data_IF_048584244890
#
_entry.id   IF_048584244890
#
_cell.length_a   1.000
_cell.length_b   1.000
_cell.length_c   1.000
_cell.angle_alpha   90.00
_cell.angle_beta   90.00
_cell.angle_gamma   90.00
#
_symmetry.space_group_name_H-M   'P 1'
#
loop_
_entity.id
_entity.type
_entity.pdbx_description
1 polymer ?
#
# COMPACT_ATOMS: atom_id res chain seq x y z
N UNK A 1 10.94 -9.61 -17.81
CA UNK A 1 10.15 -8.74 -16.97
C UNK A 1 10.83 -7.42 -16.31
N UNK A 2 10.79 -6.24 -16.75
CA UNK A 2 11.38 -4.86 -16.30
C UNK A 2 10.73 -5.32 -14.78
N UNK A 3 11.71 -4.68 -13.64
CA UNK A 3 11.69 -4.92 -12.11
C UNK A 3 10.43 -4.15 -12.07
N UNK A 4 9.40 -3.94 -11.39
CA UNK A 4 8.40 -3.42 -10.55
C UNK A 4 8.83 -2.15 -10.03
N UNK A 5 9.77 -1.51 -9.97
CA UNK A 5 9.66 -0.34 -9.44
C UNK A 5 8.95 0.61 -8.61
N UNK A 6 8.50 0.29 -7.45
CA UNK A 6 7.46 0.26 -6.79
C UNK A 6 8.12 1.96 -5.69
N UNK A 7 7.56 3.52 -6.13
CA UNK A 7 7.85 4.20 -4.98
C UNK A 7 7.84 4.29 -3.87
N UNK A 8 9.15 5.21 -3.14
CA UNK A 8 9.00 4.92 -1.41
C UNK A 8 7.44 5.51 -1.19
N UNK A 9 6.68 6.40 -1.33
CA UNK A 9 5.53 6.89 -1.07
C UNK A 9 4.54 5.71 -1.47
N UNK A 10 4.50 5.24 -2.51
CA UNK A 10 3.47 3.87 -3.19
C UNK A 10 3.52 2.88 -2.08
N UNK A 11 5.06 2.78 -1.28
CA UNK A 11 5.23 1.31 -0.85
C UNK A 11 4.03 1.37 0.19
N UNK A 12 4.01 2.72 1.19
CA UNK A 12 3.26 3.21 1.69
C UNK A 12 1.92 2.56 2.17
N UNK A 13 1.50 3.53 1.12
CA UNK A 13 -0.04 2.94 0.40
C UNK A 13 -0.33 1.63 0.28
N UNK A 14 0.66 0.90 -0.09
CA UNK A 14 0.61 -0.87 -0.72
C UNK A 14 0.53 -1.47 0.68
N UNK A 15 1.41 -1.24 1.86
CA UNK A 15 1.13 -1.72 3.11
C UNK A 15 0.12 -1.62 3.74
N UNK A 16 -0.51 -0.40 4.00
CA UNK A 16 -1.69 0.34 4.48
C UNK A 16 -2.79 -0.35 3.56
N UNK A 17 -3.13 -0.64 2.55
CA UNK A 17 -4.02 -1.29 2.00
C UNK A 17 -3.55 -2.91 2.01
N UNK A 18 -2.48 -3.60 2.28
CA UNK A 18 -2.57 -4.97 2.31
C UNK A 18 -2.76 -5.44 4.25
N UNK A 19 -3.06 -4.48 4.52
CA UNK A 19 -3.46 -4.82 6.19
C UNK A 19 -4.85 -4.46 6.33
N UNK A 20 -5.81 -3.56 5.41
CA UNK A 20 -6.90 -3.46 5.33
C UNK A 20 -8.15 -4.56 5.41
N UNK A 21 -8.86 -4.88 6.09
CA UNK A 21 -9.61 -5.67 5.30
C UNK A 21 -11.17 -4.49 4.33
N UNK A 22 -10.55 -5.19 3.47
CA UNK A 22 -11.17 -4.94 2.00
C UNK A 22 -11.06 -3.71 1.51
N UNK A 23 -12.06 -2.41 0.83
CA UNK A 23 -11.52 -1.65 -0.10
C UNK A 23 -11.90 -0.30 0.81
N UNK A 24 -10.99 0.75 0.44
CA UNK A 24 -10.95 1.91 1.17
C UNK A 24 -10.76 3.00 0.60
N UNK A 25 -11.20 4.26 0.94
CA UNK A 25 -11.49 5.39 0.29
C UNK A 25 -9.90 5.86 0.08
N UNK A 26 -10.01 6.29 -1.42
CA UNK A 26 -8.79 7.14 -1.40
C UNK A 26 -8.50 8.22 -0.88
N UNK A 27 -9.27 8.67 -0.27
CA UNK A 27 -9.36 9.76 0.50
C UNK A 27 -8.63 9.72 1.93
N UNK A 28 -9.06 8.29 2.75
CA UNK A 28 -8.91 7.92 3.62
C UNK A 28 -7.16 7.32 3.87
N UNK A 29 -6.88 6.63 2.70
CA UNK A 29 -5.40 6.04 2.52
C UNK A 29 -4.88 7.17 2.13
N UNK A 30 -5.11 8.25 1.24
CA UNK A 30 -3.95 9.29 0.92
C UNK A 30 -3.85 10.24 2.35
N UNK A 31 -4.70 10.43 3.07
CA UNK A 31 -4.70 11.34 4.47
C UNK A 31 -4.10 10.25 5.43
N UNK A 32 -4.53 8.91 5.53
CA UNK A 32 -3.37 8.02 6.83
C UNK A 32 -2.09 7.70 6.02
N UNK A 33 -1.72 7.94 5.30
CA UNK A 33 0.05 7.69 4.94
C UNK A 33 0.24 8.85 4.76
N UNK A 34 -0.11 9.77 4.72
CA UNK A 34 0.56 11.55 4.75
C UNK A 34 0.92 11.80 3.29
N UNK A 35 0.49 11.05 2.29
CA UNK A 35 0.74 11.34 1.16
C UNK A 35 -0.05 12.59 0.17
N UNK A 36 0.58 13.27 -0.71
CA UNK A 36 -0.18 14.45 -0.67
C UNK A 36 -0.91 14.50 -2.53
N UNK A 37 -0.72 13.06 -2.96
CA UNK A 37 -1.06 12.99 -4.17
C UNK A 37 -1.94 11.48 -4.33
N UNK A 38 -2.89 11.67 -4.91
CA UNK A 38 -3.52 10.37 -5.46
C UNK A 38 -2.63 9.92 -6.66
N UNK A 39 -2.01 10.42 -7.43
CA UNK A 39 -1.14 10.23 -8.63
C UNK A 39 -0.49 8.66 -8.03
N UNK A 40 0.12 8.59 -6.57
CA UNK A 40 0.94 7.22 -6.26
C UNK A 40 -0.56 6.19 -6.41
N UNK A 41 -1.73 6.35 -5.79
CA UNK A 41 -2.50 5.30 -6.31
C UNK A 41 -2.83 4.92 -7.60
N UNK A 42 -2.41 5.71 -8.61
CA UNK A 42 -2.79 5.57 -9.88
C UNK A 42 -1.43 4.86 -10.46
N UNK A 43 -0.51 5.08 -10.39
CA UNK A 43 0.69 3.75 -10.17
C UNK A 43 0.99 2.67 -9.75
N UNK A 44 0.35 2.85 -8.78
CA UNK A 44 -0.23 1.55 -7.97
C UNK A 44 -1.14 0.28 -8.94
N UNK A 45 -2.05 1.19 -9.60
CA UNK A 45 -3.39 0.37 -10.30
C UNK A 45 -2.30 0.41 -11.87
N UNK A 46 -1.40 1.08 -12.21
CA UNK A 46 -0.85 0.79 -13.45
C UNK A 46 0.73 -0.14 -13.55
N UNK A 47 0.83 -0.14 -12.39
CA UNK A 47 1.48 -1.83 -12.02
C UNK A 47 0.37 -2.82 -11.73
N UNK A 48 -0.70 -2.56 -11.90
CA UNK A 48 -1.63 -4.02 -11.09
C UNK A 48 -1.55 -4.32 -10.17
N UNK A 49 -0.98 -3.43 -8.74
CA UNK A 49 -1.18 -4.23 -7.80
C UNK A 49 -1.78 -3.62 -6.65
N UNK A 50 -2.81 -2.60 -7.61
CA UNK A 50 -4.21 -2.18 -6.57
C UNK A 50 -5.28 -2.05 -7.68
N UNK A 51 -7.16 -2.05 -7.40
CA UNK A 51 -7.99 -1.53 -7.84
C UNK A 51 -8.45 -0.79 -7.55
N UNK A 52 -9.38 0.02 -7.97
CA UNK A 52 -9.78 1.07 -8.00
C UNK A 52 -11.22 0.57 -8.76
N UNK A 53 -11.95 1.35 -7.62
CA UNK A 53 -14.04 1.00 -7.44
C UNK A 53 -14.36 2.17 -7.75
N UNK A 54 -15.80 2.53 -8.21
CA UNK A 54 -16.26 3.64 -7.99
C UNK A 54 -17.09 3.04 -7.12
N UNK A 55 -17.76 3.59 -5.85
CA UNK A 55 -18.91 3.25 -5.41
C UNK A 55 -19.91 4.14 -5.48
N UNK A 56 -21.29 4.08 -5.84
CA UNK A 56 -22.06 5.15 -5.67
C UNK A 56 -23.23 4.81 -4.53
N UNK A 57 -23.67 5.75 -4.18
CA UNK A 57 -24.00 5.58 -2.46
C UNK A 57 -25.58 6.07 -2.97
N UNK A 58 -26.61 5.96 -1.96
CA UNK A 58 -28.17 5.80 -1.91
C UNK A 58 -28.68 7.36 -2.10
N UNK A 59 -27.74 8.33 -2.20
CA UNK A 59 -27.83 9.39 -2.21
C UNK A 59 -27.66 10.17 -3.69
N UNK A 60 -26.91 9.25 -4.70
CA UNK A 60 -26.06 9.47 -5.95
C UNK A 60 -24.85 9.87 -5.66
N UNK A 61 -23.82 10.06 -4.60
CA UNK A 61 -22.70 10.80 -4.80
C UNK A 61 -22.23 9.25 -4.95
N UNK A 62 -20.85 9.83 -5.51
CA UNK A 62 -19.92 8.94 -6.46
C UNK A 62 -18.67 8.48 -5.01
N UNK A 63 -18.42 7.46 -4.82
CA UNK A 63 -16.88 7.47 -4.08
C UNK A 63 -16.14 6.62 -4.93
N UNK A 64 -14.65 7.20 -4.70
CA UNK A 64 -13.63 6.16 -5.32
C UNK A 64 -12.86 5.68 -4.35
N UNK A 65 -12.98 3.92 -4.48
CA UNK A 65 -11.99 3.09 -3.29
C UNK A 65 -11.46 2.56 -4.27
N UNK A 66 -10.00 2.09 -3.37
CA UNK A 66 -8.91 1.23 -3.56
C UNK A 66 -8.93 0.31 -2.53
N UNK A 67 -8.32 -1.15 -3.30
CA UNK A 67 -8.39 -2.48 -2.44
C UNK A 67 -7.08 -2.96 -3.30
N UNK A 68 -6.36 -3.26 -2.13
CA UNK A 68 -4.76 -4.26 -2.88
C UNK A 68 -5.66 -5.60 -4.04
N UNK A 69 -5.22 -5.62 -4.71
CA UNK A 69 -4.96 -6.42 -5.75
C UNK A 69 -4.42 -8.08 -5.45
N UNK A 70 -4.82 -9.17 -6.08
CA UNK A 70 -3.90 -10.10 -5.83
C UNK A 70 -2.38 -10.17 -5.90
N UNK A 71 -2.24 -9.24 -6.98
CA UNK A 71 -0.74 -9.29 -7.28
C UNK A 71 -0.24 -8.31 -6.39
N UNK A 72 -0.63 -7.29 -5.94
CA UNK A 72 -0.24 -6.46 -5.17
C UNK A 72 0.12 -7.16 -3.65
N UNK A 73 -0.75 -8.39 -3.33
CA UNK A 73 -0.91 -8.75 -2.11
C UNK A 73 0.26 -9.93 -2.04
N UNK A 74 0.42 -10.58 -3.27
CA UNK A 74 1.25 -11.56 -3.48
C UNK A 74 2.89 -10.91 -3.51
N UNK A 75 3.02 -9.62 -3.69
CA UNK A 75 4.16 -8.78 -3.82
C UNK A 75 4.56 -8.65 -2.22
N UNK A 76 3.61 -8.02 -1.47
CA UNK A 76 3.54 -7.63 -0.37
C UNK A 76 4.23 -8.94 0.89
N UNK A 77 3.38 -9.76 0.33
CA UNK A 77 4.08 -11.24 0.92
C UNK A 77 5.16 -11.41 0.96
N UNK A 78 5.74 -11.36 -0.67
CA UNK A 78 7.55 -12.13 -0.57
C UNK A 78 8.40 -11.02 -0.07
N UNK A 79 7.73 -9.58 0.00
CA UNK A 79 8.39 -8.64 0.52
C UNK A 79 8.37 -8.94 2.23
N UNK A 80 7.54 -8.60 3.06
CA UNK A 80 7.50 -9.59 4.18
C UNK A 80 7.98 -10.59 4.83
N UNK A 81 8.56 -11.59 3.40
CA UNK A 81 8.82 -12.95 3.83
C UNK A 81 10.68 -12.27 3.51
N UNK A 82 11.01 -11.59 2.88
CA UNK A 82 12.73 -11.08 2.97
C UNK A 82 12.49 -10.44 4.86
N UNK A 83 11.65 -9.79 5.10
CA UNK A 83 11.63 -8.88 6.46
C UNK A 83 12.00 -10.58 7.20
N UNK A 84 10.91 -11.76 7.17
CA UNK A 84 11.37 -12.83 8.21
C UNK A 84 12.50 -13.06 8.23
N UNK A 85 12.87 -13.82 7.13
CA UNK A 85 13.93 -14.47 7.06
C UNK A 85 15.30 -13.78 6.68
N UNK A 86 15.20 -12.53 7.10
CA UNK A 86 16.58 -11.36 7.73
C UNK A 86 16.48 -11.42 9.39
N UNK A 87 15.06 -11.87 9.68
CA UNK A 87 14.94 -11.73 11.03
C UNK A 87 14.85 -10.08 11.71
N UNK A 88 14.25 -9.18 10.42
CA UNK A 88 14.28 -7.85 10.32
C UNK A 88 13.04 -7.30 11.03
N UNK A 89 11.90 -7.99 11.89
CA UNK A 89 10.76 -7.59 12.16
C UNK A 89 10.99 -6.27 13.29
N UNK A 90 12.31 -6.41 14.23
CA UNK A 90 12.52 -5.33 15.25
C UNK A 90 13.15 -4.26 14.49
N UNK A 91 13.23 -3.72 13.46
CA UNK A 91 12.88 -2.36 13.00
C UNK A 91 11.65 -2.41 12.11
N UNK A 92 10.99 -2.82 12.00
CA UNK A 92 9.89 -2.26 11.79
C UNK A 92 8.20 -2.25 12.41
N UNK A 93 8.36 -0.86 12.40
CA UNK A 93 7.03 -0.45 13.63
C UNK A 93 6.17 0.53 12.71
N UNK A 94 5.05 0.18 12.92
CA UNK A 94 3.58 0.41 12.21
C UNK A 94 2.58 1.31 13.45
N UNK A 95 1.90 2.32 12.81
CA UNK A 95 1.20 2.75 13.58
C UNK A 95 -0.52 3.06 13.06
N UNK A 96 -1.25 3.16 13.70
CA UNK A 96 -2.97 3.43 13.63
C UNK A 96 -3.33 4.85 13.04
N UNK A 97 -3.09 4.89 11.42
CA UNK A 97 -3.84 6.30 11.21
C UNK A 97 -5.01 6.41 10.33
N UNK A 98 -6.31 7.23 10.95
CA UNK A 98 -7.49 7.55 10.42
C UNK A 98 -8.04 5.78 10.31
N UNK A 99 -7.67 4.89 11.36
CA UNK A 99 -7.78 3.57 11.25
C UNK A 99 -7.01 2.49 10.12
N UNK A 100 -6.45 2.82 9.76
CA UNK A 100 -5.25 1.88 8.43
C UNK A 100 -4.26 1.33 9.88
N UNK A 101 -3.62 0.49 9.19
CA UNK A 101 -1.78 0.30 9.67
C UNK A 101 -0.60 1.32 8.91
N UNK A 102 -0.05 1.71 9.33
CA UNK A 102 0.72 2.78 8.53
C UNK A 102 2.34 2.71 8.97
N UNK A 103 2.69 2.01 8.07
CA UNK A 103 4.44 2.00 8.60
C UNK A 103 4.93 3.58 8.71
N UNK A 104 5.88 3.73 9.94
CA UNK A 104 6.44 4.82 10.10
C UNK A 104 7.79 5.07 9.26
N UNK A 105 8.68 5.99 9.47
CA UNK A 105 9.37 6.43 8.54
C UNK A 105 10.69 5.69 7.48
N UNK A 106 11.21 5.14 8.95
CA UNK A 106 12.02 4.05 9.24
C UNK A 106 11.63 3.05 8.16
N UNK A 107 10.46 2.38 8.65
CA UNK A 107 10.21 1.33 8.28
C UNK A 107 9.22 1.09 6.65
N UNK A 108 9.06 2.61 6.17
CA UNK A 108 8.94 2.39 5.25
C UNK A 108 10.13 2.36 4.25
N UNK A 109 11.30 2.87 4.74
CA UNK A 109 12.41 3.03 3.26
C UNK A 109 13.04 1.25 3.71
N UNK A 110 13.19 0.48 4.66
CA UNK A 110 13.07 -0.80 4.98
C UNK A 110 12.41 -1.57 4.25
N UNK A 111 11.22 -1.47 4.06
CA UNK A 111 10.62 -2.28 3.22
C UNK A 111 10.30 -1.87 2.00
N UNK A 112 10.57 -0.74 0.83
CA UNK A 112 10.58 -0.03 0.33
C UNK A 112 11.91 -0.50 -0.73
N UNK A 113 13.31 -0.60 0.45
CA UNK A 113 14.59 -1.13 -0.19
C UNK A 113 14.36 -2.91 0.05
N UNK A 114 13.63 -3.45 0.65
CA UNK A 114 13.25 -5.25 0.32
C UNK A 114 12.53 -5.24 -0.75
N UNK A 115 11.62 -4.29 -1.08
CA UNK A 115 10.86 -4.26 -2.38
C UNK A 115 11.59 -4.37 -3.84
N UNK A 116 12.85 -3.48 -3.80
CA UNK A 116 13.18 -4.04 -4.96
C UNK A 116 13.96 -4.62 -5.10
N UNK A 117 13.94 -5.66 -4.02
CA UNK A 117 14.49 -7.29 -4.74
C UNK A 117 13.18 -8.30 -5.12
N UNK A 118 11.92 -8.26 -4.36
CA UNK A 118 11.16 -8.78 -5.28
C UNK A 118 10.85 -8.37 -6.75
N UNK A 119 10.92 -9.61 -8.24
CA UNK A 119 10.91 -10.13 -9.25
C UNK A 119 9.19 -10.13 -9.25
#
# INVERSE_FOLDING_TARGET
MEGCRVKLPSIRILFALYTADGDVAISRVVKACGVNKASYVDELRSLGLVKVYHRVSSDGRVSVRVAISKEGADFMTRVLDLVTKHGLWGYVDALVRDGLLVLDGKSTRLIHALSQFVQ
#
